data_IF_264208375146
#
_entry.id   IF_264208375146
#
_cell.length_a   1.000
_cell.length_b   1.000
_cell.length_c   1.000
_cell.angle_alpha   90.00
_cell.angle_beta   90.00
_cell.angle_gamma   90.00
#
_symmetry.space_group_name_H-M   'P 1'
#
loop_
_entity.id
_entity.type
_entity.pdbx_description
1 polymer ?
#
# COMPACT_ATOMS: atom_id res chain seq x y z
N UNK A 1 15.15 9.86 -10.41
CA UNK A 1 14.21 11.02 -9.13
C UNK A 1 13.76 12.09 -9.66
N UNK A 2 13.90 12.93 -10.81
CA UNK A 2 13.05 13.38 -11.70
C UNK A 2 11.90 12.84 -12.07
N UNK A 3 11.86 12.07 -13.00
CA UNK A 3 10.40 11.19 -13.44
C UNK A 3 9.79 10.89 -12.65
N UNK A 4 10.09 10.59 -11.15
CA UNK A 4 9.33 9.82 -10.22
C UNK A 4 8.83 11.52 -9.41
N UNK A 5 9.62 12.27 -9.87
CA UNK A 5 8.58 13.93 -9.38
C UNK A 5 8.09 14.29 -10.51
N UNK A 6 8.43 14.22 -11.43
CA UNK A 6 7.43 14.88 -12.56
C UNK A 6 6.09 13.86 -12.69
N UNK A 7 5.82 12.38 -12.68
CA UNK A 7 4.99 11.62 -12.47
C UNK A 7 4.24 11.79 -10.93
N UNK A 8 4.30 12.79 -10.26
CA UNK A 8 3.59 12.91 -9.19
C UNK A 8 2.84 14.13 -9.21
N UNK A 9 3.79 15.27 -9.83
CA UNK A 9 3.29 16.60 -10.09
C UNK A 9 2.94 17.22 -11.47
N UNK A 10 2.54 15.65 -12.33
CA UNK A 10 1.01 15.71 -13.39
C UNK A 10 -0.09 15.85 -12.81
N UNK A 11 -0.86 16.76 -13.18
CA UNK A 11 -2.46 16.58 -12.74
C UNK A 11 -3.29 15.68 -12.44
N UNK A 12 -2.46 14.30 -12.32
CA UNK A 12 -3.10 13.33 -11.78
C UNK A 12 -3.86 13.30 -10.66
N UNK A 13 -5.60 13.35 -9.64
CA UNK A 13 -5.44 13.71 -8.60
C UNK A 13 -4.90 12.62 -8.04
N UNK A 14 -4.82 11.50 -8.89
CA UNK A 14 -4.56 9.91 -7.96
C UNK A 14 -3.12 9.87 -7.30
N UNK A 15 -2.44 11.28 -7.95
CA UNK A 15 -0.69 11.15 -7.40
C UNK A 15 -0.88 12.33 -6.89
N UNK A 16 -1.50 13.26 -7.02
CA UNK A 16 -1.51 15.08 -6.58
C UNK A 16 -1.01 14.86 -5.16
N UNK A 17 -0.07 15.27 -4.26
CA UNK A 17 0.02 15.72 -3.29
C UNK A 17 0.63 14.62 -2.35
N UNK A 18 0.50 13.03 -2.94
CA UNK A 18 0.88 11.82 -2.05
C UNK A 18 2.13 11.88 -0.97
N UNK A 19 3.11 12.77 -1.45
CA UNK A 19 4.24 12.63 -0.81
C UNK A 19 4.33 13.49 -0.04
N UNK A 20 3.18 14.92 0.27
CA UNK A 20 3.03 15.45 1.35
C UNK A 20 2.54 14.95 2.36
N UNK A 21 1.57 14.73 2.03
CA UNK A 21 0.25 13.81 2.74
C UNK A 21 1.30 12.66 3.44
N UNK A 22 1.76 11.76 3.16
CA UNK A 22 2.58 10.74 3.66
C UNK A 22 3.36 11.35 4.10
N UNK A 23 4.37 12.22 4.33
CA UNK A 23 5.37 13.25 4.97
C UNK A 23 4.40 13.15 6.81
N UNK A 24 3.15 13.76 6.25
CA UNK A 24 2.08 14.13 7.58
C UNK A 24 1.17 12.89 7.86
N UNK A 25 2.23 11.79 7.42
CA UNK A 25 1.59 10.49 8.17
C UNK A 25 0.11 9.93 7.61
N UNK A 26 -0.58 10.53 6.73
CA UNK A 26 -1.61 9.85 6.43
C UNK A 26 -2.04 10.16 4.28
N UNK A 27 -2.49 9.92 4.03
CA UNK A 27 -3.67 9.69 2.30
C UNK A 27 -4.97 10.22 2.51
N UNK A 28 -5.32 11.67 2.03
CA UNK A 28 -6.89 11.69 1.96
C UNK A 28 -7.23 10.77 0.84
N UNK A 29 -8.69 10.41 0.34
CA UNK A 29 -9.29 9.47 -0.75
C UNK A 29 -9.78 10.62 -1.58
N UNK A 30 -9.93 10.89 -2.61
CA UNK A 30 -10.81 11.45 -3.93
C UNK A 30 -12.48 11.37 -3.04
N UNK A 31 -13.14 10.07 -3.41
CA UNK A 31 -14.30 9.97 -3.18
C UNK A 31 -14.67 9.79 -1.89
N UNK A 32 -13.74 9.07 -1.31
CA UNK A 32 -14.21 9.00 -0.11
C UNK A 32 -14.79 7.40 0.17
N UNK A 33 -14.55 6.42 1.37
CA UNK A 33 -15.02 5.51 2.08
C UNK A 33 -16.46 5.47 2.75
N UNK A 34 -17.56 4.79 2.50
CA UNK A 34 -18.93 4.97 2.70
C UNK A 34 -18.70 4.52 4.59
N UNK A 35 -19.28 5.08 5.37
CA UNK A 35 -19.23 5.12 7.12
C UNK A 35 -20.68 5.46 6.90
N UNK A 36 -21.88 4.38 7.01
CA UNK A 36 -23.16 5.02 7.30
C UNK A 36 -23.74 5.96 6.21
N UNK A 37 -24.11 7.36 6.53
CA UNK A 37 -24.73 8.25 5.98
C UNK A 37 -23.67 9.19 5.51
N UNK A 38 -22.30 8.96 5.87
CA UNK A 38 -20.99 9.78 5.47
C UNK A 38 -20.09 9.15 4.73
N UNK A 39 -19.23 10.13 4.43
CA UNK A 39 -18.22 9.20 3.99
C UNK A 39 -16.74 9.36 4.70
N UNK A 40 -16.09 8.60 4.37
CA UNK A 40 -14.35 9.10 5.53
C UNK A 40 -13.31 8.62 4.50
N UNK A 41 -12.78 10.18 4.53
CA UNK A 41 -11.65 10.30 3.64
C UNK A 41 -10.26 10.13 4.36
N UNK A 42 -10.11 10.60 5.01
CA UNK A 42 -7.89 10.37 5.62
C UNK A 42 -7.92 8.98 6.28
N UNK A 43 -6.85 8.33 5.15
CA UNK A 43 -5.88 7.05 5.81
C UNK A 43 -5.00 7.30 6.03
N UNK A 44 -4.85 6.44 7.22
CA UNK A 44 -3.39 6.26 7.96
C UNK A 44 -3.18 4.48 7.89
N UNK A 45 -1.70 4.91 7.65
CA UNK A 45 -1.53 3.34 7.43
C UNK A 45 -0.38 2.59 8.99
N UNK A 46 0.00 1.81 8.98
CA UNK A 46 0.57 0.80 9.75
C UNK A 46 1.79 0.47 9.49
N UNK A 47 2.78 -0.64 10.30
CA UNK A 47 3.68 -1.02 9.51
C UNK A 47 2.54 -2.36 9.67
N UNK A 48 3.21 -3.44 8.45
CA UNK A 48 3.04 -4.79 8.45
C UNK A 48 3.67 -5.39 9.47
N UNK A 49 3.23 -6.66 10.36
CA UNK A 49 3.69 -7.39 10.75
C UNK A 49 3.78 -8.74 9.97
N UNK A 50 4.56 -9.79 10.59
CA UNK A 50 5.00 -10.74 9.93
C UNK A 50 3.80 -12.12 10.00
N UNK A 51 2.90 -11.86 10.70
CA UNK A 51 1.79 -12.64 10.99
C UNK A 51 0.97 -11.82 9.56
N UNK A 52 0.81 -10.39 9.24
CA UNK A 52 -0.16 -9.86 8.17
C UNK A 52 0.71 -10.44 6.56
N UNK A 53 2.12 -10.51 6.73
CA UNK A 53 2.32 -11.27 5.60
C UNK A 53 2.08 -12.43 5.24
N UNK A 54 1.84 -13.77 6.30
CA UNK A 54 2.14 -15.21 6.26
C UNK A 54 -0.03 -15.13 5.83
N UNK A 55 -0.34 -14.34 6.81
CA UNK A 55 -2.30 -13.99 6.33
C UNK A 55 -2.53 -13.51 4.89
N UNK A 56 -1.48 -12.95 4.57
CA UNK A 56 -2.02 -12.36 3.04
C UNK A 56 -1.63 -13.51 1.97
N UNK A 57 -0.78 -14.65 1.86
CA UNK A 57 -0.08 -15.78 1.76
C UNK A 57 -1.06 -16.60 1.54
N UNK A 58 -1.78 -16.57 2.43
CA UNK A 58 -3.01 -17.86 2.98
C UNK A 58 -4.33 -17.37 1.67
N UNK A 59 -4.44 -16.19 2.11
CA UNK A 59 -5.43 -15.59 1.65
C UNK A 59 -5.52 -15.26 -0.08
N UNK A 60 -4.24 -15.44 -0.88
CA UNK A 60 -4.27 -15.37 -2.18
C UNK A 60 -4.03 -17.00 -2.69
N UNK A 61 -3.93 -17.87 -1.98
CA UNK A 61 -3.62 -19.44 -2.18
C UNK A 61 -5.02 -20.11 -2.07
N UNK A 62 -5.23 -20.61 -3.20
CA UNK A 62 -6.49 -21.48 -4.00
C UNK A 62 -5.78 -22.63 -4.66
N UNK A 63 -6.82 -23.91 -4.12
CA UNK A 63 -6.48 -25.06 -4.49
C UNK A 63 -8.03 -25.33 -5.64
N UNK A 64 -7.31 -25.39 -7.04
CA UNK A 64 -8.59 -25.69 -7.57
C UNK A 64 -8.11 -26.83 -8.56
N UNK A 65 -9.32 -27.47 -9.04
CA UNK A 65 -9.00 -28.60 -10.08
C UNK A 65 -8.76 -28.03 -11.01
N UNK A 66 -7.98 -28.51 -11.85
CA UNK A 66 -7.44 -28.47 -12.74
C UNK A 66 -7.27 -29.94 -13.60
N UNK A 67 -6.85 -29.67 -15.12
CA UNK A 67 -6.70 -31.14 -15.89
C UNK A 67 -5.91 -32.30 -15.42
N UNK A 68 -4.51 -31.77 -14.26
CA UNK A 68 -3.52 -32.49 -13.90
C UNK A 68 -3.73 -32.68 -12.63
N UNK A 69 -5.23 -32.53 -12.16
CA UNK A 69 -5.41 -32.43 -10.59
C UNK A 69 -5.40 -31.39 -9.94
N UNK A 70 -6.02 -31.24 -8.34
CA UNK A 70 -5.85 -30.32 -7.89
C UNK A 70 -4.77 -29.68 -7.95
N UNK A 71 -4.74 -28.33 -7.98
CA UNK A 71 -2.82 -27.99 -7.82
C UNK A 71 -3.71 -26.21 -6.63
N UNK A 72 -2.49 -26.34 -6.04
CA UNK A 72 -2.56 -24.52 -5.31
C UNK A 72 -1.77 -23.58 -6.16
N UNK A 73 -3.16 -22.71 -6.49
CA UNK A 73 -2.63 -21.50 -7.45
C UNK A 73 -2.57 -20.02 -6.46
N UNK A 74 -1.31 -19.98 -6.34
CA UNK A 74 -1.06 -18.01 -5.83
C UNK A 74 -1.69 -16.89 -6.39
N UNK A 75 -2.71 -16.25 -5.98
CA UNK A 75 -3.04 -14.76 -6.63
C UNK A 75 -1.81 -13.63 -6.34
N UNK A 76 -0.82 -13.51 -7.42
CA UNK A 76 0.03 -12.20 -6.78
C UNK A 76 -1.24 -11.03 -6.39
N UNK A 77 -2.06 -10.73 -7.37
CA UNK A 77 -3.06 -9.52 -7.10
C UNK A 77 -3.46 -9.83 -6.46
N UNK A 78 -4.42 -10.28 -5.47
CA UNK A 78 -4.90 -11.04 -4.54
C UNK A 78 -4.22 -10.59 -2.75
N UNK A 79 -2.97 -10.94 -3.33
CA UNK A 79 -1.86 -11.24 -2.42
C UNK A 79 -1.07 -9.60 -1.81
N UNK A 80 -1.48 -8.17 -3.42
CA UNK A 80 -1.30 -7.08 -2.95
C UNK A 80 -2.68 -6.46 -2.61
N UNK A 81 -3.69 -6.81 -2.77
CA UNK A 81 -5.05 -6.38 -1.93
C UNK A 81 -5.29 -6.54 -0.57
N UNK A 82 -4.95 -8.01 -0.22
CA UNK A 82 -4.65 -8.47 1.51
C UNK A 82 -3.52 -8.08 2.18
N UNK A 83 -2.28 -7.37 1.27
CA UNK A 83 -1.53 -6.93 2.09
C UNK A 83 -1.63 -4.89 1.96
N UNK A 84 -2.24 -4.33 1.04
CA UNK A 84 -2.64 -2.82 1.42
C UNK A 84 -3.83 -3.04 2.42
N UNK A 85 -4.58 -3.72 2.39
CA UNK A 85 -6.20 -3.86 3.60
C UNK A 85 -5.43 -3.32 5.27
N UNK A 86 -4.24 -4.67 5.03
CA UNK A 86 -3.53 -5.03 6.18
C UNK A 86 -2.93 -3.67 6.64
N UNK A 87 -2.36 -2.94 5.82
CA UNK A 87 -1.55 -1.33 6.28
C UNK A 87 -2.49 -1.17 6.27
N UNK A 88 -3.39 -0.12 6.18
CA UNK A 88 -4.59 0.36 6.31
C UNK A 88 -4.80 0.55 7.93
N UNK A 89 -4.46 1.44 8.86
CA UNK A 89 -4.87 1.55 9.88
C UNK A 89 -5.90 2.28 10.58
N UNK A 90 -6.48 3.00 9.37
CA UNK A 90 -7.63 3.64 9.61
C UNK A 90 -8.13 4.16 8.55
N UNK A 91 -9.47 4.28 8.02
CA UNK A 91 -10.62 5.26 7.36
C UNK A 91 -11.20 6.48 8.06
N UNK A 92 -11.06 7.32 8.61
CA UNK A 92 -11.89 8.36 9.26
C UNK A 92 -11.95 7.50 10.59
N UNK A 93 -13.25 7.35 10.96
CA UNK A 93 -13.47 6.39 11.77
C UNK A 93 -13.57 5.16 11.70
N UNK A 94 -13.52 4.44 10.41
CA UNK A 94 -13.37 3.00 10.29
C UNK A 94 -12.04 2.47 10.68
N UNK A 95 -11.94 1.54 11.86
CA UNK A 95 -11.20 1.16 12.06
C UNK A 95 -10.30 0.25 10.65
N UNK A 96 -9.24 -0.15 10.76
CA UNK A 96 -8.43 -1.44 9.69
C UNK A 96 -8.36 -2.38 11.12
N UNK A 97 -8.07 -3.54 10.18
CA UNK A 97 -7.47 -4.46 8.66
C UNK A 97 -9.06 -3.91 7.69
N UNK A 98 -9.16 -3.06 6.70
CA UNK A 98 -10.19 -2.99 5.92
C UNK A 98 -10.40 -4.75 5.30
N UNK A 99 -11.90 -4.74 5.07
CA UNK A 99 -12.69 -5.90 4.64
C UNK A 99 -12.48 -5.88 3.58
N UNK A 100 -12.82 -7.00 2.96
CA UNK A 100 -12.74 -7.31 1.20
C UNK A 100 -13.70 -6.41 1.07
N UNK A 101 -14.42 -6.28 1.34
CA UNK A 101 -15.92 -5.74 1.40
C UNK A 101 -15.82 -4.10 1.01
N UNK A 102 -14.87 -3.52 2.12
CA UNK A 102 -14.83 -2.14 2.33
C UNK A 102 -13.92 -1.87 1.29
N UNK A 103 -12.60 -2.45 0.79
CA UNK A 103 -12.17 -2.44 -0.21
C UNK A 103 -12.70 -2.27 -1.78
N UNK A 104 -14.49 -3.29 -1.96
CA UNK A 104 -14.52 -3.07 -2.98
C UNK A 104 -15.53 -2.01 -3.12
N UNK A 105 -15.41 -1.27 -2.37
CA UNK A 105 -16.61 0.13 -2.36
C UNK A 105 -15.78 1.13 -2.46
N UNK A 106 -14.54 1.33 -2.47
CA UNK A 106 -13.75 2.21 -3.09
C UNK A 106 -13.56 2.90 -4.39
N UNK A 107 -13.73 4.03 -4.88
CA UNK A 107 -13.49 4.26 -6.27
C UNK A 107 -12.44 3.13 -6.58
N UNK A 108 -12.40 2.96 -8.31
CA UNK A 108 -10.68 2.72 -8.57
C UNK A 108 -9.92 3.59 -8.61
N UNK A 109 -10.24 5.20 -8.36
CA UNK A 109 -8.95 6.39 -8.65
C UNK A 109 -8.53 6.41 -7.19
N UNK A 110 -9.64 5.59 -6.16
CA UNK A 110 -9.17 5.97 -4.61
C UNK A 110 -8.42 4.33 -4.47
N UNK A 111 -8.76 3.21 -4.97
CA UNK A 111 -7.86 2.26 -5.02
C UNK A 111 -6.67 2.73 -5.50
N UNK A 112 -6.61 2.92 -6.61
CA UNK A 112 -5.29 3.38 -7.13
C UNK A 112 -4.28 4.61 -6.82
N UNK A 113 -4.77 5.70 -5.93
CA UNK A 113 -4.26 6.47 -4.95
C UNK A 113 -3.61 5.62 -4.08
N UNK A 114 -4.66 4.96 -3.16
CA UNK A 114 -3.39 4.08 -2.06
C UNK A 114 -2.86 3.13 -2.32
N UNK A 115 -2.67 2.30 -3.75
CA UNK A 115 -1.56 1.34 -4.08
C UNK A 115 -0.32 2.78 -4.37
N UNK A 116 -0.30 3.57 -4.72
CA UNK A 116 0.44 4.65 -5.47
C UNK A 116 1.03 4.72 -4.25
N UNK A 117 0.75 4.87 -3.38
CA UNK A 117 0.71 6.00 -1.76
C UNK A 117 2.15 4.96 -0.90
N UNK A 118 1.42 3.43 -1.34
CA UNK A 118 1.78 1.81 -0.66
C UNK A 118 3.35 2.16 -1.71
N UNK A 119 3.50 2.10 -2.85
CA UNK A 119 4.39 2.12 -4.13
C UNK A 119 5.61 2.88 -3.06
N UNK A 120 5.40 4.64 -3.33
CA UNK A 120 5.79 5.51 -2.86
C UNK A 120 6.71 5.11 -1.17
N UNK A 121 5.92 4.96 0.24
CA UNK A 121 6.67 4.18 0.89
C UNK A 121 7.61 3.51 0.89
N UNK A 122 7.53 2.41 0.48
CA UNK A 122 8.06 1.11 0.25
C UNK A 122 9.18 1.77 -0.63
N UNK A 123 9.40 2.53 -1.64
CA UNK A 123 10.67 3.18 -2.49
C UNK A 123 11.57 4.06 -1.86
N UNK A 124 10.82 4.93 -0.45
CA UNK A 124 11.25 5.65 0.50
C UNK A 124 12.31 4.63 1.46
N UNK A 125 11.15 3.82 2.10
CA UNK A 125 12.42 2.72 3.27
C UNK A 125 13.50 2.37 2.18
N UNK A 126 13.18 1.60 0.82
CA UNK A 126 14.26 0.94 -0.17
C UNK A 126 15.47 2.26 -0.02
N UNK A 127 15.38 3.49 -0.45
CA UNK A 127 15.93 4.53 -0.46
C UNK A 127 17.01 4.89 1.11
N UNK A 128 16.44 4.63 2.25
CA UNK A 128 16.74 4.85 3.39
C UNK A 128 17.87 3.91 3.55
N UNK A 129 17.40 2.38 3.36
CA UNK A 129 18.49 1.33 3.89
C UNK A 129 19.31 1.82 2.48
N UNK A 130 19.48 1.66 1.07
CA UNK A 130 20.40 2.05 0.48
C UNK A 130 21.40 3.66 1.16
N UNK A 131 20.83 4.51 1.68
CA UNK A 131 22.05 5.59 2.01
C UNK A 131 22.67 5.11 2.99
N UNK A 132 21.77 4.33 4.47
CA UNK A 132 22.34 3.98 5.30
C UNK A 132 24.07 3.10 5.49
N UNK A 133 23.83 2.55 4.19
CA UNK A 133 24.64 1.10 3.54
C UNK A 133 25.86 2.27 2.91
N UNK A 134 25.42 3.18 2.24
CA UNK A 134 26.81 4.04 1.64
C UNK A 134 27.08 4.65 3.07
N UNK A 135 26.46 5.17 3.87
CA UNK A 135 27.40 5.87 5.47
C UNK A 135 28.28 4.91 5.67
N UNK A 136 27.68 3.34 5.86
CA UNK A 136 28.64 2.94 6.38
C UNK A 136 29.75 2.61 5.34
N UNK A 137 29.90 2.29 4.11
CA UNK A 137 30.84 1.63 3.32
C UNK A 137 31.57 2.92 3.04
N UNK A 138 31.64 4.17 3.73
CA UNK A 138 32.61 5.51 3.20
C UNK A 138 33.50 5.28 4.34
N UNK A 139 33.01 4.85 5.71
CA UNK A 139 33.65 4.98 6.83
C UNK A 139 34.46 3.82 7.19
N UNK A 140 34.47 2.69 6.12
CA UNK A 140 35.68 1.67 6.08
C UNK A 140 36.56 2.21 5.49
N UNK A 141 37.12 2.95 4.61
CA UNK A 141 37.99 2.91 3.25
C UNK A 141 39.17 3.99 3.71
N UNK A 142 38.95 4.41 5.20
CA UNK A 142 40.26 5.37 5.50
C UNK A 142 41.16 4.98 6.57
N UNK A 143 41.50 3.71 6.07
CA UNK A 143 42.89 3.35 6.95
C UNK A 143 43.76 3.32 6.10
#
# INVERSE_FOLDING_TARGET
MEAIREALEGGDPRTAGLTEQLANGYVDLLDGLPCGESREYRVTFRELTAKDSIDAESEAEKVMDTRNGPMLIASPSLRGIALLRRQIAAVGEIQGPLSLRQVGQLSERDLSRLMAAVGILDTAMAGKLAADRGRAGAVSGAD
#
